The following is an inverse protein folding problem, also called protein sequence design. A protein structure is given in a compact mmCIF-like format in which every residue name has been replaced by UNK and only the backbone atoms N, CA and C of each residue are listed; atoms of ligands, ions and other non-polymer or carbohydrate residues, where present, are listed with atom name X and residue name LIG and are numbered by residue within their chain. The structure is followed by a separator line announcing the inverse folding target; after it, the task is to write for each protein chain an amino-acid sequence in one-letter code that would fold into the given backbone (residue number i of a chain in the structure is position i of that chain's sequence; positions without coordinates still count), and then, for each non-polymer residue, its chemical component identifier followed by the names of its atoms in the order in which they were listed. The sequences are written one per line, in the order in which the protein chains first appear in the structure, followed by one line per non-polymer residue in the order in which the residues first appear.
data_IF_330648723843
#
_entry.id   IF_330648723843
#
_cell.length_a   1.000
_cell.length_b   1.000
_cell.length_c   1.000
_cell.angle_alpha   90.00
_cell.angle_beta   90.00
_cell.angle_gamma   90.00
#
_symmetry.space_group_name_H-M   'P 1'
#
loop_
_entity.id
_entity.type
_entity.pdbx_description
1 polymer ?
#
# COMPACT_ATOMS: atom_id res chain seq x y z
N UNK A 1 -20.82 -14.06 7.55
CA UNK A 1 -19.89 -14.64 8.22
C UNK A 1 -19.13 -13.12 9.23
N UNK A 2 -19.39 -13.30 10.27
CA UNK A 2 -18.15 -12.27 11.25
C UNK A 2 -17.22 -12.10 10.88
N UNK A 3 -16.62 -11.12 10.65
CA UNK A 3 -14.99 -10.73 10.21
C UNK A 3 -14.11 -11.21 11.29
N UNK A 4 -13.39 -12.27 11.27
CA UNK A 4 -12.56 -12.50 11.86
C UNK A 4 -10.94 -12.33 11.47
N UNK A 5 -9.70 -12.01 12.45
CA UNK A 5 -8.43 -12.32 12.36
C UNK A 5 -8.34 -13.01 10.87
N UNK A 6 -7.42 -12.49 10.24
CA UNK A 6 -6.28 -13.64 8.97
C UNK A 6 -5.21 -13.85 9.71
N UNK A 7 -4.49 -15.18 9.67
CA UNK A 7 -2.96 -15.03 9.89
C UNK A 7 -2.64 -15.91 8.66
N UNK A 8 -3.11 -15.87 7.49
CA UNK A 8 -2.79 -15.93 6.24
C UNK A 8 -1.47 -15.12 5.30
N UNK A 9 -0.59 -15.99 5.16
CA UNK A 9 0.92 -15.28 3.90
C UNK A 9 0.47 -14.22 3.40
N UNK A 10 1.09 -13.41 2.79
CA UNK A 10 0.86 -12.54 2.01
C UNK A 10 2.35 -12.71 0.84
N UNK A 11 1.58 -12.98 -0.55
CA UNK A 11 3.23 -13.28 -1.34
C UNK A 11 2.99 -11.83 -2.06
N UNK A 12 4.18 -11.45 -2.31
CA UNK A 12 4.02 -9.83 -2.81
C UNK A 12 4.87 -10.23 -3.63
N UNK A 13 4.60 -9.73 -5.14
CA UNK A 13 4.93 -9.90 -6.54
C UNK A 13 5.16 -8.90 -7.03
N UNK A 14 5.70 -8.20 -7.70
CA UNK A 14 5.89 -7.20 -9.23
C UNK A 14 7.07 -7.82 -9.82
N UNK A 15 6.23 -7.00 -10.99
CA UNK A 15 7.00 -7.84 -12.71
C UNK A 15 7.16 -6.31 -13.20
N UNK A 16 8.51 -6.77 -13.89
CA UNK A 16 8.87 -5.95 -15.28
C UNK A 16 8.42 -6.56 -16.21
N UNK A 17 7.76 -5.67 -17.26
CA UNK A 17 7.17 -6.44 -18.29
C UNK A 17 7.53 -5.45 -19.55
N UNK A 18 7.29 -6.46 -21.18
CA UNK A 18 7.80 -5.19 -22.14
C UNK A 18 6.61 -4.21 -22.60
N UNK A 19 5.49 -4.43 -22.08
CA UNK A 19 4.47 -3.38 -21.95
C UNK A 19 3.46 -3.58 -21.12
N UNK A 20 2.18 -3.15 -21.40
CA UNK A 20 0.69 -3.26 -20.51
C UNK A 20 0.13 -4.02 -21.12
N UNK A 21 0.17 -4.67 -22.37
CA UNK A 21 -0.87 -5.96 -23.20
C UNK A 21 -0.48 -7.16 -22.70
N UNK A 22 -1.08 -7.99 -22.21
CA UNK A 22 -0.40 -9.47 -21.43
C UNK A 22 -0.59 -10.46 -23.32
N UNK A 23 -1.42 -10.18 -24.49
CA UNK A 23 -1.92 -10.65 -25.27
C UNK A 23 -1.02 -10.55 -26.07
N UNK A 24 0.34 -9.62 -26.02
CA UNK A 24 1.41 -9.15 -26.57
C UNK A 24 2.60 -9.20 -25.99
N UNK A 25 2.63 -8.77 -24.96
CA UNK A 25 3.51 -8.18 -23.95
C UNK A 25 4.18 -9.80 -22.61
N UNK A 26 5.48 -9.68 -22.45
CA UNK A 26 5.62 -10.23 -21.60
C UNK A 26 6.63 -10.37 -20.44
N UNK A 27 6.70 -10.75 -19.58
CA UNK A 27 7.29 -10.80 -18.39
C UNK A 27 8.81 -10.16 -18.31
N UNK A 28 9.87 -9.38 -18.16
CA UNK A 28 11.26 -9.50 -18.35
C UNK A 28 11.53 -9.61 -17.29
N UNK A 29 11.44 -9.29 -15.69
CA UNK A 29 11.90 -9.78 -14.66
C UNK A 29 10.41 -9.77 -14.05
N UNK A 30 10.70 -10.90 -12.72
CA UNK A 30 10.14 -11.11 -11.22
C UNK A 30 10.95 -11.01 -10.22
N UNK A 31 10.07 -10.37 -9.06
CA UNK A 31 10.43 -10.27 -7.88
C UNK A 31 9.25 -11.10 -7.10
N UNK A 32 9.63 -11.49 -6.18
CA UNK A 32 8.50 -12.05 -5.00
C UNK A 32 9.29 -12.43 -3.11
N UNK A 33 8.05 -11.38 -2.68
CA UNK A 33 8.52 -11.61 -0.85
C UNK A 33 7.67 -12.02 -0.52
N UNK A 34 8.01 -13.09 0.71
CA UNK A 34 6.23 -13.28 1.32
C UNK A 34 6.62 -12.26 2.99
N UNK A 35 5.26 -12.02 3.16
CA UNK A 35 5.27 -11.64 4.67
C UNK A 35 4.28 -12.88 5.53
N UNK A 36 4.36 -12.60 6.79
CA UNK A 36 2.93 -13.02 7.28
C UNK A 36 2.01 -11.73 7.56
N UNK A 37 0.86 -12.06 8.17
CA UNK A 37 -0.26 -11.03 8.13
C UNK A 37 0.17 -9.59 8.12
N UNK A 38 1.10 -9.40 9.58
CA UNK A 38 1.45 -8.57 9.71
C UNK A 38 2.79 -7.60 9.16
N UNK A 39 3.06 -7.97 8.41
CA UNK A 39 4.01 -7.40 6.83
C UNK A 39 5.32 -7.57 7.38
N UNK A 40 5.69 -8.72 8.19
CA UNK A 40 7.23 -8.68 8.90
C UNK A 40 7.92 -10.22 7.09
N UNK A 41 8.25 -9.90 7.20
CA UNK A 41 9.30 -10.26 5.62
C UNK A 41 9.34 -12.18 6.64
N UNK A 42 9.57 -13.11 5.72
CA UNK A 42 9.56 -14.67 6.06
C UNK A 42 10.91 -14.99 5.54
N UNK A 43 11.71 -14.22 4.76
CA UNK A 43 12.63 -14.32 4.26
C UNK A 43 13.64 -12.94 4.22
N UNK A 44 15.11 -12.63 4.14
CA UNK A 44 15.05 -11.33 3.69
C UNK A 44 16.07 -11.36 2.68
N UNK A 45 16.16 -12.57 1.76
CA UNK A 45 16.84 -13.00 0.58
C UNK A 45 15.85 -12.85 -0.79
N UNK A 46 14.26 -13.02 -0.54
CA UNK A 46 13.39 -13.04 -1.52
C UNK A 46 13.78 -13.91 -3.04
N UNK A 47 12.77 -13.54 -3.89
CA UNK A 47 13.15 -14.36 -5.04
C UNK A 47 13.04 -13.49 -6.17
N UNK A 48 14.17 -13.41 -6.90
CA UNK A 48 14.26 -12.48 -8.14
C UNK A 48 14.46 -13.30 -9.57
N UNK A 49 13.77 -12.71 -10.56
CA UNK A 49 14.55 -14.06 -11.83
C UNK A 49 14.08 -13.01 -12.82
N UNK A 50 15.48 -12.06 -13.46
CA UNK A 50 15.45 -11.68 -15.11
C UNK A 50 15.13 -13.06 -16.02
N UNK A 51 14.28 -12.49 -16.95
CA UNK A 51 13.90 -13.99 -17.71
C UNK A 51 14.61 -13.68 -19.42
N UNK A 52 15.26 -14.90 -19.91
CA UNK A 52 15.40 -14.34 -21.18
C UNK A 52 14.61 -13.70 -22.08
N UNK A 53 15.17 -12.19 -23.32
CA UNK A 53 14.46 -12.27 -24.47
C UNK A 53 15.36 -12.39 -25.26
N UNK A 54 14.61 -12.27 -26.78
CA UNK A 54 15.82 -11.69 -27.85
C UNK A 54 15.95 -10.48 -28.14
N UNK A 55 16.90 -9.84 -28.88
CA UNK A 55 16.76 -8.65 -29.16
C UNK A 55 15.43 -8.02 -30.22
N UNK A 56 14.78 -9.30 -30.90
CA UNK A 56 13.50 -8.67 -31.44
C UNK A 56 12.51 -8.76 -30.73
N UNK A 57 12.32 -9.26 -29.48
CA UNK A 57 11.33 -9.27 -28.74
C UNK A 57 11.31 -8.27 -27.89
N UNK A 58 12.43 -7.20 -27.82
CA UNK A 58 12.88 -6.17 -26.68
C UNK A 58 12.45 -4.66 -27.74
N UNK A 59 12.51 -5.01 -28.96
CA UNK A 59 12.22 -4.17 -29.80
C UNK A 59 11.05 -3.56 -30.29
N UNK A 60 10.01 -4.08 -29.46
CA UNK A 60 8.83 -4.23 -29.74
C UNK A 60 8.28 -3.20 -28.66
N UNK A 61 9.00 -2.81 -27.68
CA UNK A 61 8.91 -2.49 -26.46
C UNK A 61 8.41 -0.56 -26.96
N UNK A 62 7.89 -0.43 -25.84
CA UNK A 62 6.86 1.34 -25.81
C UNK A 62 8.78 2.05 -25.81
N UNK A 63 8.71 3.45 -26.77
CA UNK A 63 9.82 4.46 -26.16
C UNK A 63 10.05 4.66 -24.50
N UNK A 64 8.78 4.53 -23.62
CA UNK A 64 8.82 4.55 -22.24
C UNK A 64 10.08 3.40 -21.62
N UNK A 65 9.26 2.21 -22.35
CA UNK A 65 9.83 0.96 -22.07
C UNK A 65 11.61 0.84 -21.92
N UNK A 66 11.35 1.21 -23.53
CA UNK A 66 13.00 1.40 -23.71
C UNK A 66 13.89 2.16 -22.67
N UNK A 67 13.57 3.24 -22.63
CA UNK A 67 14.35 4.36 -21.68
C UNK A 67 14.18 3.74 -20.53
N UNK A 68 12.99 3.05 -19.80
CA UNK A 68 12.99 2.79 -18.47
C UNK A 68 14.40 1.66 -18.26
N UNK A 69 13.94 0.99 -19.06
CA UNK A 69 14.23 -0.66 -19.06
C UNK A 69 15.90 -0.67 -19.20
N UNK A 70 16.59 0.43 -20.04
CA UNK A 70 17.38 0.69 -20.69
C UNK A 70 18.53 1.47 -19.68
N UNK A 71 17.80 2.04 -18.53
CA UNK A 71 18.33 2.84 -17.28
C UNK A 71 18.56 2.41 -16.39
N UNK A 72 17.67 1.03 -15.98
CA UNK A 72 18.17 0.14 -14.96
C UNK A 72 18.78 -0.49 -15.37
N UNK A 73 18.91 -0.82 -17.20
CA UNK A 73 20.46 -2.43 -17.19
C UNK A 73 19.35 -3.60 -17.20
N UNK A 74 17.89 -3.56 -17.11
CA UNK A 74 16.88 -4.85 -17.02
C UNK A 74 17.18 -4.89 -18.80
N UNK A 75 17.32 -4.28 -20.12
CA UNK A 75 17.37 -4.73 -21.17
C UNK A 75 18.50 -5.60 -21.36
N UNK A 76 19.42 -4.99 -20.85
CA UNK A 76 20.78 -5.74 -21.10
C UNK A 76 21.00 -7.37 -20.50
N UNK A 77 20.53 -7.09 -19.51
CA UNK A 77 19.86 -8.63 -18.26
C UNK A 77 19.55 -9.29 -18.72
N UNK A 78 18.10 -9.32 -19.59
CA UNK A 78 17.10 -10.13 -20.22
C UNK A 78 17.93 -10.70 -21.34
N UNK A 79 18.64 -10.09 -22.39
CA UNK A 79 19.69 -10.74 -23.56
C UNK A 79 20.59 -11.54 -23.08
N UNK A 80 21.37 -10.73 -21.75
CA UNK A 80 22.46 -11.75 -20.84
C UNK A 80 22.02 -12.88 -20.20
N UNK A 81 20.37 -13.13 -20.08
CA UNK A 81 20.05 -14.04 -19.31
C UNK A 81 19.46 -15.46 -19.90
N UNK A 82 19.66 -16.54 -19.03
CA UNK A 82 19.77 -17.87 -20.02
C UNK A 82 18.50 -18.51 -19.15
N UNK A 83 17.60 -17.78 -18.27
CA UNK A 83 16.80 -18.30 -17.34
C UNK A 83 15.01 -17.93 -18.76
N UNK A 84 14.83 -18.77 -19.30
CA UNK A 84 13.57 -19.29 -19.47
C UNK A 84 12.09 -19.14 -18.76
N UNK A 85 10.97 -18.55 -19.14
CA UNK A 85 10.03 -18.22 -18.26
C UNK A 85 9.21 -19.60 -17.58
N UNK A 86 9.21 -20.22 -18.50
CA UNK A 86 8.76 -21.74 -17.74
C UNK A 86 9.72 -22.22 -16.54
N UNK A 87 10.80 -21.92 -16.23
CA UNK A 87 11.86 -22.39 -15.40
C UNK A 87 11.82 -21.32 -14.41
N UNK A 88 11.73 -19.82 -14.61
CA UNK A 88 11.28 -18.87 -13.88
C UNK A 88 10.08 -19.45 -12.54
N UNK A 89 8.84 -19.37 -13.35
CA UNK A 89 7.73 -19.51 -13.31
C UNK A 89 7.71 -21.02 -12.03
N UNK A 90 8.30 -22.21 -12.15
CA UNK A 90 8.53 -22.97 -11.79
C UNK A 90 8.76 -23.07 -10.12
N UNK A 91 10.54 -22.05 -10.67
CA UNK A 91 11.37 -21.72 -9.49
C UNK A 91 10.83 -20.99 -8.41
N UNK A 92 9.65 -19.84 -9.03
CA UNK A 92 8.62 -19.14 -7.90
C UNK A 92 7.76 -19.71 -7.52
N UNK A 93 7.53 -20.93 -7.89
CA UNK A 93 6.33 -21.73 -7.65
C UNK A 93 6.22 -22.59 -6.54
N UNK A 94 7.97 -22.97 -6.67
CA UNK A 94 8.72 -23.80 -5.30
C UNK A 94 9.13 -22.72 -4.50
N UNK A 95 9.46 -21.66 -4.91
CA UNK A 95 9.22 -20.67 -3.77
C UNK A 95 8.55 -20.24 -2.65
N UNK A 96 7.21 -20.25 -3.70
CA UNK A 96 6.23 -19.66 -2.91
C UNK A 96 5.77 -21.06 -2.11
N UNK A 97 5.81 -21.99 -2.21
CA UNK A 97 4.96 -23.08 -1.55
C UNK A 97 6.00 -23.44 -0.21
N UNK A 98 6.92 -23.37 -0.45
CA UNK A 98 8.20 -23.49 0.68
C UNK A 98 7.48 -22.58 1.56
N UNK A 99 6.83 -21.68 2.14
CA UNK A 99 6.35 -20.36 3.21
C UNK A 99 4.87 -21.16 3.10
N UNK A 100 4.64 -21.30 2.06
CA UNK A 100 2.80 -21.40 1.82
C UNK A 100 2.84 -23.04 1.30
N UNK A 101 2.63 -23.71 1.98
CA UNK A 101 2.62 -25.11 1.35
C UNK A 101 1.00 -25.70 0.85
N UNK A 102 -0.14 -25.38 1.65
CA UNK A 102 -1.40 -25.25 1.36
C UNK A 102 -1.94 -24.67 0.18
N UNK A 103 -2.44 -24.73 -0.68
CA UNK A 103 -2.65 -23.87 -1.68
C UNK A 103 -3.97 -22.75 -1.32
N UNK A 104 -4.17 -22.11 -1.70
CA UNK A 104 -5.71 -21.42 -1.85
C UNK A 104 -5.45 -20.77 -0.53
N UNK A 105 -4.76 -20.45 0.73
CA UNK A 105 -3.89 -19.44 1.82
C UNK A 105 -3.57 -18.53 1.34
N UNK A 106 -2.46 -17.70 0.74
CA UNK A 106 -2.00 -16.84 0.68
C UNK A 106 -2.99 -15.92 -0.63
N UNK A 107 -2.75 -14.77 -0.10
CA UNK A 107 -3.18 -13.52 -1.35
C UNK A 107 -1.97 -12.85 -1.84
N UNK A 108 -2.40 -12.72 -3.20
CA UNK A 108 -1.59 -12.05 -4.10
C UNK A 108 -1.23 -10.64 -3.49
N UNK A 109 0.05 -9.67 -3.43
CA UNK A 109 -0.10 -8.64 -2.26
C UNK A 109 0.90 -7.77 -3.53
N UNK A 110 0.33 -6.46 -3.78
CA UNK A 110 1.71 -5.38 -4.18
C UNK A 110 0.81 -4.01 -4.42
N UNK A 111 1.69 -3.33 -5.15
CA UNK A 111 0.53 -1.75 -5.55
C UNK A 111 0.07 -2.32 -7.33
N UNK A 112 -1.28 -2.10 -7.17
CA UNK A 112 -1.85 -2.10 -8.78
C UNK A 112 -1.28 -3.54 -9.04
N UNK A 113 -1.44 -4.18 -8.08
CA UNK A 113 -1.03 -6.24 -8.70
C UNK A 113 -1.99 -6.62 -9.33
N UNK A 114 -3.45 -5.84 -9.47
CA UNK A 114 -3.98 -6.66 -10.77
C UNK A 114 -3.50 -6.61 -12.03
N UNK A 115 -2.59 -5.61 -11.90
CA UNK A 115 -1.86 -5.68 -13.65
C UNK A 115 -0.66 -7.06 -13.72
N UNK A 116 0.09 -7.44 -12.60
CA UNK A 116 0.95 -8.15 -12.52
C UNK A 116 -0.15 -9.12 -12.74
N UNK A 117 -1.10 -9.21 -11.71
CA UNK A 117 -2.04 -10.45 -12.15
C UNK A 117 -2.41 -11.01 -13.39
N UNK A 118 -2.23 -10.00 -14.12
CA UNK A 118 -2.84 -9.79 -15.87
C UNK A 118 -1.90 -10.84 -16.88
N UNK A 119 -0.46 -10.77 -16.30
CA UNK A 119 0.49 -10.99 -16.80
C UNK A 119 0.75 -12.61 -16.20
N UNK A 120 0.46 -12.96 -15.01
CA UNK A 120 0.63 -14.36 -14.33
C UNK A 120 -0.29 -15.28 -14.60
N UNK A 121 -2.04 -14.66 -14.64
CA UNK A 121 -2.61 -15.62 -15.83
C UNK A 121 -2.64 -16.24 -17.09
N UNK A 122 -1.07 -15.90 -17.86
CA UNK A 122 -0.73 -16.53 -18.63
C UNK A 122 0.20 -17.22 -19.05
N UNK A 123 0.01 -18.69 -19.32
CA UNK A 123 1.09 -20.05 -19.36
C UNK A 123 2.39 -19.20 -20.07
N UNK A 124 3.39 -19.22 -19.22
CA UNK A 124 3.33 -20.40 -17.98
C UNK A 124 3.39 -19.76 -16.37
N UNK A 125 2.69 -18.98 -16.13
CA UNK A 125 2.82 -18.00 -14.96
C UNK A 125 1.37 -18.47 -14.34
N UNK A 126 0.73 -18.78 -15.00
CA UNK A 126 -0.99 -18.91 -14.36
C UNK A 126 -0.69 -20.54 -12.81
N UNK A 127 0.42 -21.08 -12.82
CA UNK A 127 0.55 -22.08 -12.31
C UNK A 127 0.78 -21.32 -10.26
N UNK A 128 1.55 -20.24 -10.64
CA UNK A 128 1.65 -19.40 -9.64
C UNK A 128 -0.23 -18.82 -9.05
N UNK A 129 -1.02 -18.84 -10.00
CA UNK A 129 -2.26 -18.12 -9.46
C UNK A 129 -3.12 -19.13 -9.14
N UNK A 130 -3.38 -20.28 -9.57
CA UNK A 130 -3.49 -21.61 -9.10
C UNK A 130 -3.19 -22.13 -7.89
N UNK A 131 -2.23 -21.83 -7.53
CA UNK A 131 -1.54 -22.26 -5.78
C UNK A 131 -2.27 -21.03 -4.78
N UNK A 132 -2.24 -19.61 -5.25
CA UNK A 132 -2.85 -18.44 -4.73
C UNK A 132 -4.26 -18.14 -4.16
N UNK A 133 -4.72 -17.52 -3.29
CA UNK A 133 -6.41 -17.33 -3.07
C UNK A 133 -6.65 -16.36 -3.84
N UNK A 134 -7.70 -16.21 -4.67
CA UNK A 134 -8.21 -15.74 -5.99
C UNK A 134 -8.51 -14.36 -5.46
N UNK A 135 -8.39 -13.35 -4.63
CA UNK A 135 -8.48 -12.30 -3.78
C UNK A 135 -6.81 -12.05 -3.64
N UNK A 136 -7.28 -10.08 -4.00
CA UNK A 136 -6.24 -9.61 -4.28
C UNK A 136 -5.45 -8.62 -2.85
N UNK A 137 -4.55 -8.48 -1.73
CA UNK A 137 -4.57 -7.37 -1.51
C UNK A 137 -3.58 -5.95 -1.95
N UNK A 138 -4.47 -5.27 -2.67
CA UNK A 138 -3.64 -3.94 -3.43
C UNK A 138 -3.80 -3.17 -2.90
N UNK A 139 -2.32 -2.22 -1.96
CA UNK A 139 -1.98 -1.10 -1.86
C UNK A 139 -2.86 0.14 -2.69
N UNK A 140 -2.82 -0.17 -4.20
CA UNK A 140 -3.11 0.89 -4.30
C UNK A 140 -5.01 1.40 -4.53
N UNK A 141 -5.65 0.37 -4.45
CA UNK A 141 -7.29 0.24 -3.79
C UNK A 141 -7.04 0.71 -2.22
N UNK A 142 -6.13 1.20 -1.35
CA UNK A 142 -5.90 1.52 -0.61
C UNK A 142 -5.46 2.65 -0.29
N UNK A 143 -4.34 3.20 -1.30
CA UNK A 143 -4.03 4.26 -1.67
C UNK A 143 -5.10 5.40 -2.20
N UNK A 144 -6.06 4.97 -3.10
CA UNK A 144 -6.92 5.76 -3.58
C UNK A 144 -8.41 5.87 -2.67
N UNK A 145 -8.41 5.15 -1.85
CA UNK A 145 -9.45 5.82 -0.42
C UNK A 145 -8.33 6.96 0.54
N UNK A 146 -7.48 6.67 0.53
CA UNK A 146 -6.72 7.55 1.47
C UNK A 146 -6.56 8.57 0.89
N UNK A 147 -6.41 9.03 -0.11
CA UNK A 147 -6.37 10.08 -1.29
C UNK A 147 -7.45 10.69 -0.85
N UNK A 148 -9.04 9.91 -1.33
CA UNK A 148 -10.47 10.69 -1.24
C UNK A 148 -10.68 11.16 0.36
N UNK A 149 -9.96 10.46 1.37
CA UNK A 149 -11.14 10.50 2.78
C UNK A 149 -10.24 11.41 3.51
N UNK A 150 -8.45 11.13 3.45
CA UNK A 150 -7.75 10.84 4.10
C UNK A 150 -8.04 12.61 5.10
N UNK A 151 -7.30 13.07 6.12
CA UNK A 151 -7.03 14.71 6.38
C UNK A 151 -5.90 14.94 5.47
N UNK A 152 -5.77 16.40 5.25
CA UNK A 152 -4.19 16.70 4.38
C UNK A 152 -3.16 15.94 5.30
N UNK A 153 -3.36 16.15 6.32
CA UNK A 153 -1.95 15.56 7.55
C UNK A 153 -1.39 14.22 7.21
N UNK A 154 -2.52 13.17 7.10
CA UNK A 154 -2.23 12.18 6.47
C UNK A 154 -1.83 12.08 5.36
N UNK A 155 -2.06 13.10 4.03
CA UNK A 155 -1.34 12.71 2.94
C UNK A 155 -0.30 13.55 3.02
N UNK A 156 0.07 14.78 3.81
CA UNK A 156 1.63 14.84 3.66
C UNK A 156 2.46 14.02 4.70
N UNK A 157 2.31 13.12 5.47
CA UNK A 157 3.01 11.99 6.21
C UNK A 157 3.06 10.98 5.38
N UNK A 158 2.09 10.85 4.13
CA UNK A 158 2.52 9.84 3.49
C UNK A 158 4.22 9.03 2.89
N UNK A 159 3.96 8.19 2.85
CA UNK A 159 5.73 7.53 2.13
C UNK A 159 5.70 8.15 0.47
N UNK A 160 6.47 8.75 0.60
CA UNK A 160 7.23 9.39 -1.10
C UNK A 160 7.96 7.68 -1.57
N UNK A 161 7.85 7.60 -2.88
CA UNK A 161 8.40 6.72 -3.16
C UNK A 161 9.62 7.04 -3.83
N UNK A 162 10.39 6.61 -3.48
CA UNK A 162 12.19 6.38 -4.59
C UNK A 162 12.19 6.28 -6.29
N UNK A 163 11.51 5.66 -6.93
CA UNK A 163 10.73 5.31 -7.86
C UNK A 163 12.31 4.27 -8.30
N UNK A 164 12.92 3.46 -7.71
CA UNK A 164 14.38 3.03 -8.45
C UNK A 164 14.17 2.22 -9.45
N UNK A 165 12.83 1.42 -10.04
CA UNK A 165 12.44 0.90 -11.39
C UNK A 165 13.05 -0.37 -11.19
N UNK A 166 13.14 -1.10 -10.32
CA UNK A 166 13.22 -2.26 -10.12
C UNK A 166 12.53 -3.07 -9.55
N UNK A 167 11.59 -4.27 -9.92
CA UNK A 167 10.85 -5.02 -8.72
C UNK A 167 10.79 -5.08 -7.75
N UNK A 168 12.54 -5.48 -7.16
CA UNK A 168 12.62 -5.94 -5.70
C UNK A 168 12.37 -4.73 -4.61
N UNK A 169 13.03 -3.35 -5.01
CA UNK A 169 12.80 -2.09 -4.48
C UNK A 169 11.31 -2.00 -4.46
N UNK A 170 10.66 -1.85 -6.03
CA UNK A 170 9.26 -1.65 -5.61
C UNK A 170 8.38 -2.33 -4.61
N UNK A 171 8.79 -3.64 -4.63
CA UNK A 171 7.98 -4.46 -3.52
C UNK A 171 8.37 -3.68 -2.55
N UNK A 172 9.28 -3.38 -1.74
CA UNK A 172 9.99 -2.53 -0.63
C UNK A 172 9.15 -1.37 -0.18
N UNK A 173 8.67 -0.89 -1.32
CA UNK A 173 8.13 0.43 -1.68
C UNK A 173 6.47 0.28 -1.08
N UNK A 174 5.90 -0.64 -1.11
CA UNK A 174 4.99 -0.86 -1.73
C UNK A 174 4.50 -1.54 -0.03
N UNK A 175 5.78 -2.39 0.81
CA UNK A 175 5.71 -3.07 1.67
C UNK A 175 5.54 -1.57 2.67
N UNK A 176 6.38 -0.63 2.57
CA UNK A 176 6.79 0.54 3.30
C UNK A 176 4.96 1.36 3.50
N UNK A 177 4.57 1.36 2.35
CA UNK A 177 3.49 1.90 2.32
C UNK A 177 2.09 1.26 2.98
N UNK A 178 1.79 -0.20 2.69
CA UNK A 178 1.20 -0.86 3.30
C UNK A 178 1.15 -0.91 4.65
N UNK A 179 2.59 -0.82 5.57
CA UNK A 179 2.54 -0.53 6.51
C UNK A 179 2.45 0.63 7.41
N UNK A 180 2.46 2.17 6.70
CA UNK A 180 1.65 3.17 7.16
C UNK A 180 0.58 3.24 7.03
N UNK A 181 -0.34 2.52 5.58
CA UNK A 181 -1.93 2.08 6.03
C UNK A 181 -2.25 1.28 7.12
N UNK A 182 -1.96 0.15 7.44
CA UNK A 182 -1.68 -1.06 8.66
C UNK A 182 -1.58 0.09 9.98
N UNK A 183 -0.72 0.94 10.23
CA UNK A 183 -0.63 1.89 11.23
C UNK A 183 -1.95 2.84 11.73
N UNK A 184 -2.81 3.44 9.88
CA UNK A 184 -4.33 4.56 10.07
C UNK A 184 -5.31 3.62 10.49
N UNK A 185 -5.21 2.40 9.80
CA UNK A 185 -6.18 1.11 10.08
C UNK A 185 -6.26 0.80 11.56
N UNK A 186 -5.24 0.77 12.35
CA UNK A 186 -5.07 0.12 13.56
C UNK A 186 -5.27 1.61 14.67
N UNK A 187 -5.06 3.02 14.34
CA UNK A 187 -5.58 3.40 14.79
C UNK A 187 -7.62 3.88 14.70
N UNK A 188 -7.92 3.62 13.76
CA UNK A 188 -9.43 3.78 13.82
C UNK A 188 -10.08 3.09 14.91
N UNK A 189 -11.34 4.32 15.41
CA UNK A 189 -11.79 3.82 16.51
C UNK A 189 -13.40 3.22 16.20
N UNK A 190 -14.25 2.15 16.93
CA UNK A 190 -15.43 1.64 16.35
C UNK A 190 -16.54 3.11 15.67
N UNK A 191 -16.82 2.56 14.44
CA UNK A 191 -18.08 3.66 14.26
C UNK A 191 -19.28 3.27 15.25
N UNK A 192 -19.94 4.27 15.93
CA UNK A 192 -20.64 3.99 16.91
C UNK A 192 -21.83 4.53 15.86
N UNK A 193 -23.03 3.80 15.36
CA UNK A 193 -24.27 3.95 15.28
C UNK A 193 -24.22 3.77 13.61
N UNK A 194 -25.31 2.66 13.05
CA UNK A 194 -25.47 2.12 11.62
C UNK A 194 -26.32 3.27 11.17
N UNK A 195 -25.93 4.49 10.80
CA UNK A 195 -26.47 5.42 9.92
C UNK A 195 -27.04 4.70 8.73
N UNK A 196 -28.19 3.98 9.15
CA UNK A 196 -29.24 3.56 7.90
C UNK A 196 -29.07 4.85 7.18
N UNK A 197 -28.87 4.86 5.99
CA UNK A 197 -29.08 6.33 5.01
C UNK A 197 -30.59 6.56 5.21
N UNK A 198 -31.24 7.64 5.55
CA UNK A 198 -32.24 8.37 6.08
C UNK A 198 -32.78 8.81 4.97
N UNK A 199 -33.21 7.99 4.31
CA UNK A 199 -35.05 8.32 3.05
C UNK A 199 -35.41 9.89 4.11
N UNK A 200 -35.05 10.94 3.55
CA UNK A 200 -35.79 11.71 4.36
C UNK A 200 -37.21 11.38 3.71
N UNK A 201 -38.13 11.73 5.09
CA UNK A 201 -39.71 11.75 4.83
C UNK A 201 -39.80 13.06 6.26
N UNK A 202 -40.26 14.00 6.08
CA UNK A 202 -40.33 14.95 6.56
C UNK A 202 -40.86 15.12 7.82
N UNK A 203 -40.71 15.81 8.90
CA UNK A 203 -41.26 15.72 10.33
C UNK A 203 -40.52 16.63 11.36
N UNK A 204 -41.35 17.84 11.15
CA UNK A 204 -40.44 18.85 12.17
C UNK A 204 -39.73 18.75 13.43
N UNK A 205 -39.10 20.10 13.13
CA UNK A 205 -37.68 19.82 14.57
C UNK A 205 -38.78 20.74 15.83
N UNK A 206 -38.48 19.93 16.59
CA UNK A 206 -39.07 20.53 17.98
C UNK A 206 -37.65 20.42 18.65
N UNK A 207 -36.89 21.78 19.02
CA UNK A 207 -35.69 22.57 19.75
C UNK A 207 -36.16 21.97 21.47
N UNK A 208 -35.47 20.70 21.67
CA UNK A 208 -35.22 20.61 23.74
C UNK A 208 -33.81 20.46 24.19
N UNK A 209 -33.72 21.68 24.66
CA UNK A 209 -32.72 21.64 25.04
C UNK A 209 -31.99 20.84 26.15
N UNK A 210 -31.46 20.09 26.69
CA UNK A 210 -30.89 19.12 27.82
C UNK A 210 -29.36 19.63 28.26
N UNK A 211 -29.26 20.45 28.91
CA UNK A 211 -28.07 20.36 29.52
C UNK A 211 -27.30 19.05 30.04
N UNK A 212 -26.24 18.24 30.11
CA UNK A 212 -25.62 17.41 30.25
C UNK A 212 -24.52 18.01 31.51
N UNK A 213 -24.89 17.62 33.10
CA UNK A 213 -23.79 18.41 33.71
C UNK A 213 -22.64 17.71 33.44
N UNK A 214 -21.56 18.63 34.06
CA UNK A 214 -19.94 18.32 34.41
C UNK A 214 -19.99 17.08 35.56
N UNK A 215 -18.97 16.24 35.41
CA UNK A 215 -18.38 15.32 36.69
C UNK A 215 -17.55 16.30 37.45
N UNK A 216 -17.88 16.29 38.71
CA UNK A 216 -17.01 16.42 39.58
C UNK A 216 -15.70 15.64 40.11
N UNK A 217 -14.76 16.52 39.96
CA UNK A 217 -13.25 15.30 40.57
C UNK A 217 -13.16 14.86 41.84
N UNK A 218 -12.88 13.66 41.89
CA UNK A 218 -12.24 12.70 43.40
C UNK A 218 -11.23 13.25 43.98
N UNK A 219 -11.14 13.19 45.62
CA UNK A 219 -10.33 14.14 46.21
C UNK A 219 -8.95 12.90 46.37
N UNK A 220 -7.92 13.78 46.38
CA UNK A 220 -6.46 12.94 46.52
C UNK A 220 -6.47 12.68 48.34
N UNK A 221 -6.05 11.73 49.06
CA UNK A 221 -5.64 10.95 49.96
C UNK A 221 -4.30 11.80 50.66
N UNK A 222 -3.92 12.17 51.62
CA UNK A 222 -2.71 12.44 52.27
C UNK A 222 -2.07 11.47 52.54
N UNK A 223 -0.97 11.00 52.36
CA UNK A 223 0.14 10.99 53.29
C UNK A 223 1.62 11.27 53.51
N UNK A 224 1.65 11.70 54.65
CA UNK A 224 2.80 12.71 55.39
C UNK A 224 3.88 11.72 55.75
N UNK A 225 5.24 12.26 55.69
CA UNK A 225 6.42 11.72 56.78
C UNK A 225 7.50 10.83 56.33
N UNK A 226 8.65 11.12 56.07
CA UNK A 226 9.84 11.35 56.79
C UNK A 226 10.69 11.20 56.26
N UNK A 227 11.47 12.23 55.94
CA UNK A 227 13.48 12.13 56.20
C UNK A 227 13.98 12.68 57.54
N UNK A 228 15.42 12.01 58.10
CA UNK A 228 16.37 12.75 57.74
C UNK A 228 17.14 12.64 57.88
N UNK A 229 18.56 13.16 56.80
CA UNK A 229 19.87 13.69 57.26
C UNK A 229 20.56 14.39 56.21
N UNK A 230 20.72 15.89 56.58
CA UNK A 230 22.25 16.61 57.12
C UNK A 230 23.14 16.73 56.49
N UNK A 231 23.69 17.94 55.83
CA UNK A 231 24.86 17.90 55.45
C UNK A 231 25.17 19.68 54.74
N UNK A 232 25.43 20.92 55.86
CA UNK A 232 25.49 22.54 55.31
C UNK A 232 26.53 22.84 54.59
N UNK A 233 26.75 23.72 53.57
CA UNK A 233 26.72 25.26 53.23
C UNK A 233 28.36 25.58 54.08
N UNK A 234 28.70 26.37 53.50
CA UNK A 234 28.30 27.90 52.30
C UNK A 234 29.72 27.97 51.33
N UNK A 235 29.40 28.88 50.83
CA UNK A 235 29.27 30.49 49.83
C UNK A 235 30.15 30.02 48.53
N UNK A 236 29.34 31.28 47.78
CA UNK A 236 28.79 32.80 47.86
C UNK A 236 28.55 33.52 46.79
N UNK A 237 27.76 34.01 46.74
CA UNK A 237 27.46 35.69 45.86
C UNK A 237 27.73 35.40 44.23
N UNK A 238 27.08 36.13 43.47
CA UNK A 238 25.95 37.58 43.59
C UNK A 238 25.72 37.98 42.11
N UNK A 239 24.37 38.30 41.34
CA UNK A 239 23.73 39.22 41.51
C UNK A 239 23.41 39.56 39.42
N UNK A 240 22.50 40.06 39.59
CA UNK A 240 21.90 40.42 38.15
C UNK A 240 21.88 39.92 36.95
N UNK A 241 20.41 40.59 36.23
CA UNK A 241 19.32 41.28 36.28
C UNK A 241 18.60 41.32 34.77
N UNK A 242 17.35 41.16 34.89
CA UNK A 242 16.19 41.95 34.17
C UNK A 242 16.26 42.12 32.70
N UNK A 243 15.42 41.95 32.01
CA UNK A 243 13.57 42.80 32.22
C UNK A 243 13.03 42.38 30.80
N UNK A 244 11.91 41.89 30.36
CA UNK A 244 10.65 42.24 29.46
C UNK A 244 10.50 41.91 28.41
N UNK A 245 9.00 41.70 27.94
CA UNK A 245 8.96 42.23 26.20
C UNK A 245 8.08 42.74 26.48
N UNK A 246 7.25 42.98 25.39
CA UNK A 246 6.22 42.17 24.74
C UNK A 246 5.22 42.40 23.36
N UNK A 247 4.73 41.32 22.90
CA UNK A 247 4.00 41.76 21.34
C UNK A 247 3.82 42.89 20.29
N UNK A 248 3.76 41.47 19.48
CA UNK A 248 2.49 41.94 18.18
C UNK A 248 2.30 40.92 17.25
N UNK A 249 1.16 41.38 16.30
CA UNK A 249 0.15 40.03 15.68
C UNK A 249 0.55 40.61 14.08
N UNK A 250 0.21 39.37 13.14
CA UNK A 250 -0.11 39.54 12.06
C UNK A 250 0.41 39.42 10.84
N UNK A 251 0.65 39.16 9.84
CA UNK A 251 0.18 39.00 8.38
C UNK A 251 -0.25 37.86 7.62
N UNK A 252 -1.37 37.70 7.18
CA UNK A 252 -2.19 36.66 6.46
C UNK A 252 -1.09 36.73 5.06
N UNK A 253 -0.70 35.65 4.55
CA UNK A 253 -0.31 35.70 3.25
C UNK A 253 -0.88 34.36 3.04
N UNK A 254 -1.63 35.06 1.93
CA UNK A 254 -2.31 33.89 1.25
C UNK A 254 -1.69 33.35 0.27
N UNK A 255 -1.01 32.09 0.28
CA UNK A 255 -0.36 31.38 -0.74
C UNK A 255 -1.09 30.49 -1.66
N UNK A 256 -1.83 31.10 -2.91
CA UNK A 256 -2.83 29.99 -3.44
C UNK A 256 -1.69 29.16 -3.67
N UNK A 257 -1.96 28.06 -3.23
CA UNK A 257 -1.60 26.47 -3.25
C UNK A 257 -2.38 26.19 -5.01
N UNK A 258 -1.03 25.89 -5.99
CA UNK A 258 -0.95 25.46 -7.04
C UNK A 258 -1.23 24.26 -6.65
N UNK A 259 -2.57 23.72 -7.05
CA UNK A 259 -2.14 22.12 -7.10
C UNK A 259 -1.44 21.15 -8.35
N UNK A 260 -0.33 20.94 -7.81
CA UNK A 260 0.94 20.65 -8.16
C UNK A 260 0.29 18.73 -8.33
N UNK A 261 -0.86 18.60 -9.44
CA UNK A 261 -0.53 16.98 -9.72
C UNK A 261 0.72 16.27 -9.51
N UNK A 262 0.52 14.94 -10.03
CA UNK A 262 1.93 14.52 -9.80
C UNK A 262 2.69 14.24 -11.08
N UNK A 263 3.29 15.08 -11.16
CA UNK A 263 4.72 15.22 -12.67
C UNK A 263 5.73 14.50 -12.57
N UNK A 264 5.27 12.97 -12.54
CA UNK A 264 6.38 11.96 -13.12
C UNK A 264 6.16 11.54 -14.25
N UNK A 265 6.53 11.04 -14.88
CA UNK A 265 6.38 10.29 -15.96
C UNK A 265 6.06 8.60 -15.58
N UNK A 266 6.26 8.56 -14.29
CA UNK A 266 5.96 6.91 -13.15
C UNK A 266 4.78 6.73 -12.45
N UNK A 267 4.34 8.28 -12.22
CA UNK A 267 2.91 8.63 -11.37
C UNK A 267 1.82 8.26 -13.27
N UNK A 268 2.60 8.57 -14.27
CA UNK A 268 1.26 8.46 -15.33
C UNK A 268 1.32 7.04 -15.55
N UNK A 269 2.50 6.29 -15.52
CA UNK A 269 2.99 4.57 -15.61
C UNK A 269 2.30 4.08 -15.02
N UNK A 270 1.74 4.40 -13.38
CA UNK A 270 1.07 3.46 -12.24
C UNK A 270 -0.02 4.09 -12.46
N UNK A 271 -0.55 5.36 -12.94
CA UNK A 271 -1.38 5.65 -13.55
C UNK A 271 -2.29 5.02 -14.67
N UNK A 272 -1.31 4.51 -15.57
CA UNK A 272 -1.71 4.16 -16.84
C UNK A 272 -2.10 2.10 -16.26
N UNK A 273 -1.22 1.71 -15.62
CA UNK A 273 -1.36 0.52 -14.94
C UNK A 273 -2.82 0.38 -13.93
N UNK A 274 -3.42 1.66 -13.41
CA UNK A 274 -4.55 1.86 -12.59
C UNK A 274 -6.00 1.93 -14.40
N UNK A 275 -5.42 2.17 -15.05
CA UNK A 275 -6.63 2.84 -15.71
C UNK A 275 -6.74 1.60 -16.95
N UNK A 276 -5.53 1.25 -17.42
CA UNK A 276 -5.89 0.13 -18.48
C UNK A 276 -6.72 -1.09 -17.79
N UNK A 277 -7.30 -0.99 -16.70
CA UNK A 277 -7.87 -2.13 -16.09
C UNK A 277 -9.34 -1.92 -16.76
N UNK A 278 -9.82 -0.67 -16.90
CA UNK A 278 -10.87 -0.20 -17.46
C UNK A 278 -11.46 -0.37 -18.79
N UNK A 279 -10.66 -0.66 -19.57
CA UNK A 279 -11.22 -1.10 -21.16
C UNK A 279 -11.13 -2.28 -21.80
N UNK A 280 -10.25 -2.78 -21.14
CA UNK A 280 -10.61 -4.68 -21.70
C UNK A 280 -11.85 -5.02 -21.84
N UNK A 281 -13.12 -5.39 -22.06
CA UNK A 281 -14.22 -5.87 -21.80
C UNK A 281 -15.12 -5.19 -22.32
N UNK A 282 -15.33 -5.48 -24.14
CA UNK A 282 -16.54 -5.97 -24.87
C UNK A 282 -17.34 -7.01 -24.40
N UNK A 283 -18.86 -6.74 -24.25
CA UNK A 283 -19.54 -7.62 -24.00
C UNK A 283 -19.70 -8.53 -24.83
N UNK A 284 -19.18 -9.79 -24.09
CA UNK A 284 -19.86 -11.02 -24.62
C UNK A 284 -20.54 -11.90 -23.17
N UNK A 285 -21.73 -11.21 -22.50
CA UNK A 285 -22.20 -12.30 -21.23
C UNK A 285 -23.35 -13.38 -21.87
N UNK A 286 -22.05 -14.69 -22.01
CA UNK A 286 -23.46 -16.05 -21.86
C UNK A 286 -24.64 -15.56 -21.96
N UNK A 287 -25.07 -15.95 -22.91
CA UNK A 287 -26.69 -16.82 -23.06
C UNK A 287 -26.71 -18.03 -22.97
N UNK A 288 -26.73 -18.53 -22.14
CA UNK A 288 -26.14 -20.11 -21.80
C UNK A 288 -26.96 -20.53 -20.29
N UNK A 289 -28.00 -20.77 -20.29
CA UNK A 289 -29.07 -21.26 -19.03
C UNK A 289 -30.43 -21.31 -19.40
N UNK A 290 -30.58 -22.31 -20.36
CA UNK A 290 -31.75 -23.07 -20.55
C UNK A 290 -31.50 -24.27 -19.75
N UNK A 291 -32.70 -24.45 -18.98
CA UNK A 291 -32.84 -25.34 -17.84
C UNK A 291 -34.10 -26.19 -18.47
N UNK A 292 -34.12 -27.27 -18.95
CA UNK A 292 -35.37 -28.09 -19.71
C UNK A 292 -34.53 -29.19 -18.78
N UNK A 293 -35.44 -29.65 -18.36
CA UNK A 293 -35.28 -31.25 -17.02
C UNK A 293 -36.53 -31.64 -18.14
N UNK A 294 -36.32 -33.20 -17.98
CA UNK A 294 -37.45 -33.93 -18.40
C UNK A 294 -39.05 -33.93 -17.65
#
# INVERSE_FOLDING_TARGET
MALTRSTDPLVWIDCEMTGLDPATDTIMSVSCVLTNSDLVPLDNEGFDAVIQHTPSQLSTMSEWCVRTHGASGLTRACIESTTTAPVAARALLQYVRRYVPEPRRALLAGNSVHADKMFLMAPPWNVILDHLHYRLFDVSATKEMIRRWASPAVLEDAPVKQLMHTAREDIRESLTEARYYKRLIEGLLPVSGHDVLGVNSGGDVNMTTTRAAAPEPSPASNHTMLNPAAGSIPGGGFVSGTTAGPISSSSYASASASVVGPTTAQDEWDMQKLNNASVGGTTTMYDGFRTDVP
#
